data_IF_276412329719
#
_entry.id   IF_276412329719
#
_cell.length_a   1.000
_cell.length_b   1.000
_cell.length_c   1.000
_cell.angle_alpha   90.00
_cell.angle_beta   90.00
_cell.angle_gamma   90.00
#
_symmetry.space_group_name_H-M   'P 1'
#
loop_
_entity.id
_entity.type
_entity.pdbx_description
1 polymer ?
#
# COMPACT_ATOMS: atom_id res chain seq x y z
N UNK A 1 -24.95 -12.00 5.41
CA UNK A 1 -24.52 -12.29 6.62
C UNK A 1 -23.18 -12.70 6.39
N UNK A 2 -22.74 -12.64 7.10
CA UNK A 2 -21.40 -13.58 7.72
C UNK A 2 -21.34 -14.70 7.89
N UNK A 3 -21.22 -15.85 8.10
CA UNK A 3 -21.62 -17.03 9.00
C UNK A 3 -19.97 -17.46 9.49
N UNK A 4 -19.74 -17.42 10.80
CA UNK A 4 -18.29 -17.71 10.65
C UNK A 4 -18.57 -19.29 11.79
N UNK A 5 -18.10 -20.46 10.78
CA UNK A 5 -17.95 -21.49 11.21
C UNK A 5 -16.60 -22.11 12.28
N UNK A 6 -16.20 -21.96 12.90
CA UNK A 6 -14.78 -22.26 14.08
C UNK A 6 -14.80 -23.83 14.03
N UNK A 7 -14.38 -24.22 13.25
CA UNK A 7 -13.69 -26.03 12.65
C UNK A 7 -12.53 -25.83 12.17
N UNK A 8 -11.96 -26.88 12.88
CA UNK A 8 -10.65 -26.95 12.40
C UNK A 8 -10.14 -27.99 11.50
N UNK A 9 -9.75 -27.23 10.40
CA UNK A 9 -9.97 -27.99 8.97
C UNK A 9 -7.86 -28.71 9.24
N UNK A 10 -8.06 -30.22 8.58
CA UNK A 10 -6.42 -30.75 8.81
C UNK A 10 -5.95 -30.69 6.90
N UNK A 11 -5.18 -30.32 6.96
CA UNK A 11 -4.06 -30.71 5.69
C UNK A 11 -4.18 -31.80 5.11
N UNK A 12 -5.14 -31.84 3.80
CA UNK A 12 -4.81 -32.74 2.50
C UNK A 12 -6.85 -33.80 2.96
N UNK A 13 -7.17 -33.15 3.54
CA UNK A 13 -8.70 -33.95 4.30
C UNK A 13 -9.79 -32.93 3.30
N UNK A 14 -10.86 -33.43 2.51
CA UNK A 14 -12.18 -33.16 2.21
C UNK A 14 -12.99 -32.73 2.80
N UNK A 15 -13.23 -31.47 2.67
CA UNK A 15 -14.54 -30.93 3.50
C UNK A 15 -15.63 -30.56 3.13
N UNK A 16 -16.85 -30.99 3.34
CA UNK A 16 -18.28 -30.75 2.31
C UNK A 16 -19.10 -29.66 3.78
N UNK A 17 -19.24 -28.62 2.62
CA UNK A 17 -20.15 -27.38 3.66
C UNK A 17 -21.48 -27.52 3.01
N UNK A 18 -22.49 -27.97 3.91
CA UNK A 18 -23.37 -27.89 3.59
C UNK A 18 -24.29 -26.48 4.05
N UNK A 19 -25.39 -26.04 2.91
CA UNK A 19 -26.18 -24.92 3.99
C UNK A 19 -27.99 -25.75 3.70
N UNK A 20 -28.17 -25.76 4.64
CA UNK A 20 -29.67 -26.30 4.86
C UNK A 20 -30.69 -24.70 5.11
N UNK A 21 -31.72 -24.65 4.19
CA UNK A 21 -32.51 -23.77 4.88
C UNK A 21 -33.70 -24.49 5.39
N UNK A 22 -33.81 -23.69 6.66
CA UNK A 22 -35.35 -24.38 7.50
C UNK A 22 -36.25 -23.15 7.43
N UNK A 23 -38.11 -23.09 6.80
CA UNK A 23 -38.49 -22.21 7.02
C UNK A 23 -38.42 -21.57 5.79
N UNK A 24 -37.56 -21.24 4.86
CA UNK A 24 -37.73 -20.85 3.44
C UNK A 24 -39.15 -20.55 2.70
N UNK A 25 -39.70 -19.87 2.80
CA UNK A 25 -41.11 -19.90 1.86
C UNK A 25 -40.33 -18.66 0.42
N UNK A 26 -41.48 -18.83 -0.79
CA UNK A 26 -41.04 -18.41 -2.19
C UNK A 26 -41.50 -16.53 -1.82
N UNK A 27 -42.14 -16.02 -0.85
CA UNK A 27 -41.91 -14.86 -0.69
C UNK A 27 -40.59 -14.26 0.41
N UNK A 28 -40.11 -15.32 1.03
CA UNK A 28 -38.63 -14.62 1.84
C UNK A 28 -37.18 -15.59 1.38
N UNK A 29 -37.31 -15.87 -0.14
CA UNK A 29 -36.31 -16.65 -0.67
C UNK A 29 -34.76 -16.04 -0.17
N UNK A 30 -33.70 -17.37 0.15
CA UNK A 30 -32.69 -17.14 0.57
C UNK A 30 -31.46 -17.02 -0.35
N UNK A 31 -30.73 -16.26 -0.53
CA UNK A 31 -30.11 -15.83 -1.73
C UNK A 31 -28.89 -16.06 -1.06
N UNK A 32 -27.88 -16.88 -2.16
CA UNK A 32 -26.44 -17.46 -1.89
C UNK A 32 -25.45 -16.46 -2.85
N UNK A 33 -24.66 -15.62 -2.45
CA UNK A 33 -23.44 -15.02 -3.58
C UNK A 33 -22.62 -16.30 -4.14
N UNK A 34 -22.78 -16.49 -5.14
CA UNK A 34 -22.02 -17.59 -5.96
C UNK A 34 -20.51 -16.63 -6.59
N UNK A 35 -20.20 -17.66 -7.13
CA UNK A 35 -18.95 -17.27 -8.34
C UNK A 35 -18.40 -18.35 -9.32
N UNK A 36 -18.91 -17.50 -10.56
CA UNK A 36 -17.95 -18.38 -11.51
C UNK A 36 -16.54 -18.84 -11.70
N UNK A 37 -15.51 -18.17 -10.84
CA UNK A 37 -14.31 -18.18 -10.48
C UNK A 37 -14.18 -19.30 -9.46
N UNK A 38 -14.02 -20.74 -9.79
CA UNK A 38 -13.58 -21.76 -9.11
C UNK A 38 -12.07 -21.85 -8.88
N UNK A 39 -12.01 -21.33 -8.06
CA UNK A 39 -10.15 -21.14 -7.17
C UNK A 39 -9.88 -22.86 -6.98
N UNK A 40 -8.40 -22.97 -6.68
CA UNK A 40 -8.02 -24.35 -6.97
C UNK A 40 -8.67 -25.21 -5.62
N UNK A 41 -9.22 -24.41 -5.02
CA UNK A 41 -9.62 -24.98 -3.15
C UNK A 41 -10.86 -26.05 -3.40
N UNK A 42 -12.14 -25.69 -4.72
CA UNK A 42 -13.16 -26.15 -4.58
C UNK A 42 -13.15 -27.58 -5.74
N UNK A 43 -13.94 -28.78 -5.39
CA UNK A 43 -13.56 -29.56 -6.22
C UNK A 43 -15.42 -29.90 -6.88
N UNK A 44 -16.05 -29.42 -6.37
CA UNK A 44 -17.54 -29.73 -6.77
C UNK A 44 -18.66 -28.76 -5.81
N UNK A 45 -19.76 -28.55 -6.73
CA UNK A 45 -20.76 -27.77 -5.88
C UNK A 45 -22.00 -28.68 -6.28
N UNK A 46 -22.86 -28.57 -5.45
CA UNK A 46 -24.67 -29.57 -5.40
C UNK A 46 -25.25 -28.37 -4.87
N UNK A 47 -26.72 -28.38 -5.66
CA UNK A 47 -27.50 -27.40 -5.37
C UNK A 47 -29.21 -28.44 -5.27
N UNK A 48 -29.52 -28.50 -4.29
CA UNK A 48 -30.35 -29.58 -4.59
C UNK A 48 -29.87 -30.99 -5.25
N UNK A 49 -28.74 -31.54 -4.88
CA UNK A 49 -28.37 -32.62 -5.34
C UNK A 49 -27.81 -32.83 -6.85
N UNK A 50 -27.98 -32.25 -7.42
CA UNK A 50 -27.86 -31.65 -9.06
C UNK A 50 -26.00 -30.94 -8.71
N UNK A 51 -25.02 -31.54 -9.47
CA UNK A 51 -23.58 -30.86 -9.55
C UNK A 51 -23.90 -29.97 -10.41
N UNK A 52 -23.55 -28.91 -9.98
CA UNK A 52 -23.32 -27.17 -10.92
C UNK A 52 -22.21 -27.39 -11.22
N UNK A 53 -21.75 -27.02 -12.75
CA UNK A 53 -20.46 -26.20 -13.40
C UNK A 53 -20.65 -24.65 -13.19
N UNK A 54 -19.25 -24.22 -13.15
CA UNK A 54 -19.20 -23.07 -12.86
C UNK A 54 -19.82 -22.33 -11.74
N UNK A 55 -20.43 -23.39 -10.42
CA UNK A 55 -21.29 -22.64 -9.09
C UNK A 55 -20.86 -23.14 -8.05
N UNK A 56 -20.13 -22.07 -7.19
CA UNK A 56 -19.69 -22.67 -5.84
C UNK A 56 -20.37 -20.78 -5.24
N UNK A 57 -20.46 -21.36 -3.70
CA UNK A 57 -20.56 -20.64 -2.49
C UNK A 57 -19.38 -19.84 -2.18
N UNK A 58 -19.34 -18.11 -1.99
CA UNK A 58 -18.51 -17.80 -2.18
C UNK A 58 -17.75 -17.70 -0.17
N UNK A 59 -16.64 -18.92 -0.34
CA UNK A 59 -16.31 -19.01 0.98
C UNK A 59 -14.98 -18.52 1.29
N UNK A 60 -14.52 -17.89 2.61
CA UNK A 60 -12.85 -18.25 3.01
C UNK A 60 -12.58 -19.10 4.18
N UNK A 61 -11.56 -19.53 3.50
CA UNK A 61 -11.20 -20.46 4.63
C UNK A 61 -9.87 -19.75 5.45
N UNK A 62 -9.77 -19.84 6.41
CA UNK A 62 -8.74 -18.94 7.47
C UNK A 62 -7.98 -20.09 8.31
N UNK A 63 -6.64 -19.58 7.58
CA UNK A 63 -5.55 -21.25 7.89
C UNK A 63 -4.57 -20.18 9.48
N UNK A 64 -4.65 -20.56 10.11
CA UNK A 64 -4.16 -20.09 11.39
C UNK A 64 -2.54 -20.85 11.54
N UNK A 65 -1.86 -21.31 10.34
CA UNK A 65 -0.75 -21.74 9.57
C UNK A 65 0.57 -20.48 10.00
N UNK A 66 0.79 -21.08 11.13
CA UNK A 66 2.58 -20.21 11.21
C UNK A 66 3.48 -21.02 10.10
N UNK A 67 3.46 -19.55 9.45
CA UNK A 67 4.52 -19.87 8.33
C UNK A 67 5.89 -19.65 8.76
N UNK A 68 6.51 -21.02 9.03
CA UNK A 68 8.20 -20.96 9.89
C UNK A 68 8.90 -19.90 9.27
N UNK A 69 8.88 -20.21 7.76
CA UNK A 69 9.81 -19.45 6.93
C UNK A 69 9.44 -18.16 7.56
N UNK A 70 8.64 -17.56 7.12
CA UNK A 70 8.03 -16.09 7.65
C UNK A 70 8.41 -15.33 8.45
N UNK A 71 8.34 -16.20 9.52
CA UNK A 71 8.82 -16.27 11.28
C UNK A 71 10.69 -16.15 11.28
N UNK A 72 11.02 -17.22 10.75
CA UNK A 72 12.23 -17.15 10.69
C UNK A 72 13.44 -16.07 9.68
N UNK A 73 12.47 -15.67 8.66
CA UNK A 73 12.74 -14.33 8.12
C UNK A 73 12.80 -12.79 8.69
N UNK A 74 11.42 -12.57 9.71
CA UNK A 74 11.37 -11.63 10.06
C UNK A 74 12.18 -11.55 11.53
N UNK A 75 12.73 -12.54 12.09
CA UNK A 75 13.48 -12.70 13.09
C UNK A 75 14.56 -12.08 12.79
N UNK A 76 15.27 -12.84 11.84
CA UNK A 76 16.64 -12.79 10.91
C UNK A 76 16.67 -10.77 10.45
N UNK A 77 15.84 -10.56 10.02
CA UNK A 77 15.51 -8.69 9.47
C UNK A 77 15.71 -8.53 10.85
N UNK A 78 14.99 -8.31 11.77
CA UNK A 78 14.90 -7.84 12.99
C UNK A 78 16.29 -7.39 13.58
N UNK A 79 16.97 -8.70 13.96
CA UNK A 79 18.12 -8.52 14.12
C UNK A 79 19.22 -8.13 13.27
N UNK A 80 19.18 -8.56 12.29
CA UNK A 80 20.14 -7.35 11.32
C UNK A 80 19.89 -6.03 11.20
N UNK A 81 18.42 -5.64 12.04
CA UNK A 81 18.21 -4.57 12.09
C UNK A 81 18.88 -3.55 13.04
N UNK A 82 18.65 -4.13 14.71
CA UNK A 82 18.97 -4.38 15.74
C UNK A 82 20.85 -4.46 15.32
N UNK A 83 21.02 -4.85 15.24
CA UNK A 83 22.72 -5.04 14.75
C UNK A 83 23.07 -3.78 13.82
N UNK A 84 22.31 -3.29 13.05
CA UNK A 84 22.51 -2.23 11.88
C UNK A 84 22.55 -0.88 13.34
N UNK A 85 21.62 -1.11 14.24
CA UNK A 85 21.01 0.03 15.07
C UNK A 85 22.50 0.36 15.96
N UNK A 86 22.80 -0.62 16.76
CA UNK A 86 23.83 -0.78 17.71
C UNK A 86 24.98 -0.69 17.12
N UNK A 87 25.46 -0.97 16.35
CA UNK A 87 26.92 -1.00 15.19
C UNK A 87 27.06 0.90 14.98
N UNK A 88 28.14 1.33 15.66
CA UNK A 88 28.53 2.44 15.53
C UNK A 88 29.25 2.86 14.31
N UNK A 89 28.66 2.71 13.03
CA UNK A 89 28.95 3.09 11.83
C UNK A 89 29.15 4.25 11.59
N UNK A 90 30.88 4.63 11.59
CA UNK A 90 31.23 5.78 11.59
C UNK A 90 31.73 6.04 9.81
N UNK A 91 30.30 6.84 9.31
CA UNK A 91 30.84 7.04 7.63
C UNK A 91 31.84 7.72 7.75
N UNK A 92 33.05 7.86 7.15
CA UNK A 92 34.02 9.34 7.05
C UNK A 92 33.21 10.05 6.17
N UNK A 93 33.90 11.59 6.91
CA UNK A 93 33.48 12.49 6.04
C UNK A 93 33.29 12.73 4.50
N UNK A 94 34.24 12.11 4.07
CA UNK A 94 34.31 12.66 2.61
C UNK A 94 33.31 11.63 2.12
N UNK A 95 33.37 10.58 2.57
CA UNK A 95 32.11 9.54 1.57
C UNK A 95 30.91 10.03 2.58
N UNK A 96 30.79 10.54 2.98
CA UNK A 96 29.11 10.74 4.15
C UNK A 96 28.15 12.22 3.25
N UNK A 97 28.73 12.93 2.81
CA UNK A 97 28.37 14.02 1.59
C UNK A 97 28.01 12.90 0.34
N UNK A 98 28.35 12.22 0.02
CA UNK A 98 27.99 11.27 -1.65
C UNK A 98 27.08 10.71 -0.93
N UNK A 99 27.21 9.88 0.23
CA UNK A 99 26.31 8.55 0.95
C UNK A 99 25.17 9.52 0.67
N UNK A 100 24.88 10.31 1.35
CA UNK A 100 23.51 11.06 1.60
C UNK A 100 23.29 12.08 0.22
N UNK A 101 23.69 12.35 -0.75
CA UNK A 101 23.23 12.93 -1.73
C UNK A 101 22.38 11.16 -2.87
N UNK A 102 23.78 10.47 -2.56
CA UNK A 102 23.19 9.31 -3.27
C UNK A 102 21.95 8.60 -3.10
N UNK A 103 21.69 8.66 -1.41
CA UNK A 103 20.60 8.17 -0.73
C UNK A 103 19.18 9.29 -1.26
N UNK A 104 19.55 10.54 -1.08
CA UNK A 104 18.14 11.34 -1.28
C UNK A 104 17.78 11.53 -2.99
N UNK A 105 18.82 10.80 -3.67
CA UNK A 105 18.40 10.47 -5.10
C UNK A 105 17.63 9.03 -5.16
N UNK A 106 18.22 8.26 -4.78
CA UNK A 106 17.99 6.75 -4.84
C UNK A 106 16.45 6.47 -3.65
N UNK A 107 16.66 6.81 -2.58
CA UNK A 107 14.95 6.90 -1.61
C UNK A 107 13.66 6.72 -2.18
N UNK A 108 13.71 7.92 -3.12
CA UNK A 108 12.34 8.05 -3.78
C UNK A 108 11.67 6.97 -4.54
N UNK A 109 12.92 6.61 -5.33
CA UNK A 109 12.59 4.98 -6.25
C UNK A 109 12.31 4.00 -5.22
N UNK A 110 12.89 3.85 -4.50
CA UNK A 110 12.68 2.78 -3.45
C UNK A 110 11.40 2.88 -2.56
N UNK A 111 11.01 3.95 -2.32
CA UNK A 111 9.59 4.78 -1.48
C UNK A 111 8.51 4.06 -2.36
N UNK A 112 8.59 4.88 -3.73
CA UNK A 112 7.77 5.02 -4.97
C UNK A 112 7.19 3.02 -5.17
N UNK A 113 8.63 2.44 -5.05
CA UNK A 113 8.36 0.71 -5.92
C UNK A 113 7.82 0.28 -4.51
N UNK A 114 8.29 0.40 -3.33
CA UNK A 114 7.49 -0.36 -1.73
C UNK A 114 6.24 -0.12 -1.63
N UNK A 115 5.86 1.27 -1.68
CA UNK A 115 4.54 1.49 -1.70
C UNK A 115 3.40 0.81 -2.91
N UNK A 116 3.71 1.03 -3.59
CA UNK A 116 3.31 0.00 -5.12
C UNK A 116 3.41 -1.76 -5.23
N UNK A 117 4.16 -2.27 -4.36
CA UNK A 117 3.98 -3.45 -3.76
C UNK A 117 3.18 -4.08 -3.02
N UNK A 118 3.52 -2.72 -1.72
CA UNK A 118 1.85 -2.87 -0.64
C UNK A 118 0.77 -3.18 -1.45
N UNK A 119 0.59 -2.14 -2.81
CA UNK A 119 -0.73 -2.44 -3.19
C UNK A 119 -0.59 -3.22 -4.33
N UNK A 120 0.10 -4.06 -4.10
CA UNK A 120 -0.15 -5.91 -5.20
C UNK A 120 -0.09 -5.12 -6.74
N UNK A 121 0.63 -3.86 -6.93
CA UNK A 121 0.07 -2.81 -8.28
C UNK A 121 1.47 -3.72 -9.28
N UNK A 122 1.39 -3.96 -10.53
CA UNK A 122 2.39 -4.43 -11.37
C UNK A 122 2.67 -3.58 -11.83
N UNK A 123 3.82 -2.57 -11.27
CA UNK A 123 4.29 -1.09 -12.13
C UNK A 123 4.56 -1.59 -13.83
N UNK A 124 4.52 -3.09 -14.20
CA UNK A 124 4.63 -3.25 -15.58
C UNK A 124 3.62 -2.79 -16.81
N UNK A 125 2.29 -2.26 -15.60
CA UNK A 125 0.85 -2.38 -16.36
C UNK A 125 1.02 -0.27 -16.33
N UNK A 126 1.57 -0.43 -16.19
CA UNK A 126 1.36 1.43 -15.54
C UNK A 126 1.88 2.06 -16.65
N UNK A 127 0.85 2.77 -17.00
CA UNK A 127 1.11 3.90 -18.16
C UNK A 127 2.90 4.68 -18.02
N UNK A 128 3.47 4.76 -18.83
CA UNK A 128 4.94 5.20 -18.76
C UNK A 128 4.54 6.89 -18.35
N UNK A 129 3.98 7.57 -18.48
CA UNK A 129 3.20 9.11 -17.99
C UNK A 129 3.15 9.21 -16.71
N UNK A 130 1.91 8.55 -16.32
CA UNK A 130 1.81 8.09 -14.97
C UNK A 130 2.90 7.47 -14.05
N UNK A 131 3.36 6.63 -14.37
CA UNK A 131 4.90 5.99 -14.12
C UNK A 131 5.84 7.52 -13.81
N UNK A 132 6.47 8.04 -14.42
CA UNK A 132 7.02 9.48 -14.70
C UNK A 132 6.30 10.60 -13.45
N UNK A 133 4.89 10.45 -13.84
CA UNK A 133 4.53 11.36 -12.54
C UNK A 133 4.63 10.97 -11.48
N UNK A 134 4.03 9.72 -11.08
CA UNK A 134 4.44 9.45 -9.92
C UNK A 134 6.05 9.51 -9.20
N UNK A 135 6.83 9.42 -10.02
CA UNK A 135 8.21 9.60 -9.26
C UNK A 135 8.88 10.55 -9.55
N UNK A 136 8.42 11.92 -9.56
CA UNK A 136 8.10 13.38 -9.73
C UNK A 136 7.27 13.45 -8.46
N UNK A 137 6.12 13.25 -8.25
CA UNK A 137 5.86 13.70 -7.08
C UNK A 137 6.26 13.12 -5.42
N UNK A 138 6.88 11.81 -5.67
CA UNK A 138 8.03 11.85 -4.31
C UNK A 138 9.27 12.43 -4.52
N UNK A 139 9.63 12.70 -5.72
CA UNK A 139 10.66 13.78 -5.42
C UNK A 139 10.26 15.35 -4.90
N UNK A 140 8.98 15.32 -5.15
CA UNK A 140 9.04 16.57 -4.58
C UNK A 140 8.28 16.68 -3.44
N UNK A 141 7.75 15.81 -2.83
CA UNK A 141 7.42 15.54 -1.60
C UNK A 141 8.94 15.54 -0.65
N UNK A 142 10.13 14.93 -1.02
CA UNK A 142 11.30 14.63 0.12
C UNK A 142 12.02 15.94 -0.43
N UNK A 143 11.76 16.64 -1.72
CA UNK A 143 12.20 17.95 -2.07
C UNK A 143 11.99 19.01 -0.69
N UNK A 144 10.33 18.99 -0.49
CA UNK A 144 9.66 20.29 0.47
C UNK A 144 10.36 19.37 1.69
N UNK A 145 10.19 17.87 2.15
CA UNK A 145 10.84 18.08 3.20
C UNK A 145 11.98 18.23 3.85
N UNK A 146 12.67 17.84 2.65
CA UNK A 146 14.03 18.87 2.96
C UNK A 146 14.50 20.50 2.89
N UNK A 147 13.48 20.81 1.99
CA UNK A 147 12.80 22.22 2.59
C UNK A 147 12.74 23.24 3.90
N UNK A 148 11.95 22.12 4.58
CA UNK A 148 11.46 21.90 5.80
C UNK A 148 12.63 21.85 6.96
N UNK A 149 12.88 20.66 6.42
CA UNK A 149 13.95 20.21 7.37
C UNK A 149 15.60 21.05 7.90
N UNK A 150 15.70 21.25 6.49
CA UNK A 150 16.96 21.93 5.85
C UNK A 150 18.15 20.75 6.75
N UNK A 151 17.83 19.71 6.09
CA UNK A 151 18.57 18.23 6.35
C UNK A 151 18.54 17.14 5.75
N UNK A 152 19.03 16.27 4.83
CA UNK A 152 18.49 15.15 4.58
C UNK A 152 18.09 14.41 4.85
N UNK A 153 18.92 13.74 6.29
CA UNK A 153 18.32 12.80 6.96
C UNK A 153 17.06 13.07 7.71
N UNK A 154 16.74 14.07 7.93
CA UNK A 154 15.14 14.54 8.94
C UNK A 154 14.21 13.95 7.55
N UNK A 155 14.51 14.93 6.51
CA UNK A 155 13.29 14.85 4.99
C UNK A 155 13.65 13.28 4.56
N UNK A 156 14.54 12.62 4.58
CA UNK A 156 14.41 11.28 4.60
C UNK A 156 13.25 10.15 5.39
N UNK A 157 14.02 10.49 6.79
CA UNK A 157 13.20 9.81 8.11
C UNK A 157 11.45 10.08 8.44
N UNK A 158 11.41 11.15 8.18
CA UNK A 158 9.82 11.51 8.39
C UNK A 158 8.76 11.29 6.80
N UNK A 159 9.85 11.59 5.62
CA UNK A 159 9.33 11.21 4.09
C UNK A 159 8.88 9.62 4.80
N UNK A 160 10.10 8.89 4.96
CA UNK A 160 9.67 7.49 4.84
C UNK A 160 8.64 7.19 5.72
N UNK A 161 8.66 7.59 6.97
CA UNK A 161 7.70 7.11 8.05
C UNK A 161 6.11 7.76 7.40
N UNK A 162 5.92 8.54 6.89
CA UNK A 162 5.03 9.58 6.40
C UNK A 162 4.32 8.56 5.14
N UNK A 163 4.90 8.05 4.35
CA UNK A 163 4.98 6.87 2.81
C UNK A 163 5.06 5.65 3.83
N UNK A 164 5.16 5.19 4.52
CA UNK A 164 5.09 3.85 5.58
C UNK A 164 3.09 3.66 6.09
N UNK A 165 3.21 4.85 6.47
CA UNK A 165 1.94 5.10 7.20
C UNK A 165 1.21 5.14 6.21
N UNK A 166 0.70 6.00 5.32
CA UNK A 166 0.24 5.94 3.94
C UNK A 166 -0.16 4.72 3.29
N UNK A 167 0.67 3.63 3.33
CA UNK A 167 0.86 2.28 2.00
C UNK A 167 0.30 1.51 3.43
N UNK A 168 0.63 1.48 4.16
CA UNK A 168 0.02 0.58 5.41
C UNK A 168 -1.33 0.44 5.96
N UNK A 169 -1.91 2.00 6.33
CA UNK A 169 -2.88 2.72 6.40
C UNK A 169 -4.20 1.96 5.27
N UNK A 170 -3.40 2.42 3.86
CA UNK A 170 -4.30 2.23 2.70
C UNK A 170 -4.37 0.39 2.32
N UNK A 171 -3.09 -0.21 2.91
CA UNK A 171 -3.28 -1.73 2.66
C UNK A 171 -4.10 -2.79 3.37
N UNK A 172 -4.60 -2.09 4.55
CA UNK A 172 -5.35 -2.74 5.61
C UNK A 172 -6.99 -2.15 5.07
N UNK A 173 -7.17 -0.95 4.97
CA UNK A 173 -8.15 -0.28 4.01
C UNK A 173 -8.56 -1.15 2.58
N UNK A 174 -8.03 -1.08 2.05
CA UNK A 174 -7.73 -1.84 0.78
C UNK A 174 -8.61 -3.36 0.72
N UNK A 175 -8.13 -4.07 2.07
CA UNK A 175 -7.85 -5.78 2.62
C UNK A 175 -9.39 -5.46 3.22
N UNK A 176 -10.15 -4.80 3.91
CA UNK A 176 -11.55 -4.39 4.64
C UNK A 176 -12.34 -4.22 3.29
N UNK A 177 -12.11 -2.74 2.55
CA UNK A 177 -13.25 -2.31 1.92
C UNK A 177 -13.55 -2.95 0.53
N UNK A 178 -12.16 -3.41 -0.02
CA UNK A 178 -11.88 -3.92 -1.30
C UNK A 178 -11.61 -2.70 -2.32
N UNK A 179 -11.64 -1.65 -1.98
CA UNK A 179 -11.12 0.22 -2.48
C UNK A 179 -10.16 0.82 -1.72
N UNK A 180 -9.66 1.35 -2.20
CA UNK A 180 -8.17 2.36 -1.91
C UNK A 180 -8.60 3.45 -0.89
N UNK A 181 -7.81 4.16 -0.39
CA UNK A 181 -8.28 5.35 0.60
C UNK A 181 -8.16 6.46 -0.45
N UNK A 182 -9.46 7.03 -0.29
CA UNK A 182 -9.63 8.73 -1.17
C UNK A 182 -9.49 9.73 -0.30
N UNK A 183 -9.52 10.99 -0.64
CA UNK A 183 -9.32 12.37 -0.07
C UNK A 183 -10.57 12.49 0.91
N UNK A 184 -11.64 12.02 0.13
CA UNK A 184 -13.02 12.11 0.57
C UNK A 184 -13.00 11.15 2.33
N UNK A 185 -12.10 10.00 2.29
CA UNK A 185 -11.96 9.26 3.31
C UNK A 185 -10.96 9.85 4.63
N UNK A 186 -10.76 10.89 4.52
CA UNK A 186 -9.71 11.58 5.52
C UNK A 186 -10.82 11.93 6.17
N UNK A 187 -12.16 12.70 5.72
CA UNK A 187 -12.96 13.08 6.75
C UNK A 187 -13.50 12.30 7.28
N UNK A 188 -13.16 11.03 7.15
CA UNK A 188 -14.50 9.58 7.84
C UNK A 188 -13.14 8.82 8.44
N UNK A 189 -12.06 9.41 8.64
CA UNK A 189 -11.51 8.60 9.69
C UNK A 189 -11.66 8.28 11.23
N UNK A 190 -12.20 8.90 11.87
CA UNK A 190 -13.40 8.87 13.16
C UNK A 190 -14.23 7.76 12.94
N UNK A 191 -15.16 7.30 11.93
CA UNK A 191 -15.93 6.29 11.87
C UNK A 191 -14.77 5.06 11.14
N UNK A 192 -14.41 5.42 10.23
CA UNK A 192 -13.80 4.08 9.83
C UNK A 192 -12.68 3.30 11.19
N UNK A 193 -12.41 4.07 12.33
CA UNK A 193 -11.47 3.25 13.35
C UNK A 193 -12.23 2.94 14.76
N UNK A 194 -13.59 3.35 14.29
CA UNK A 194 -14.66 2.33 15.34
C UNK A 194 -15.16 1.35 15.09
N UNK A 195 -14.94 0.73 13.11
CA UNK A 195 -15.39 -0.42 12.58
C UNK A 195 -13.87 -1.25 12.86
N UNK A 196 -12.86 -0.28 13.11
CA UNK A 196 -11.61 -1.06 12.90
C UNK A 196 -10.95 -2.73 13.88
N UNK A 197 -11.88 -2.71 15.30
CA UNK A 197 -11.99 -3.61 15.86
C UNK A 197 -12.75 -5.26 15.55
N UNK A 198 -13.06 -4.70 14.92
CA UNK A 198 -14.14 -6.26 14.08
C UNK A 198 -13.62 -6.73 13.10
N UNK A 199 -12.46 -6.67 12.41
CA UNK A 199 -11.30 -6.95 11.30
C UNK A 199 -10.10 -7.28 11.97
N UNK A 200 -9.85 -9.18 10.80
CA UNK A 200 -8.79 -9.51 11.57
C UNK A 200 -7.93 -9.10 10.52
N UNK A 201 -6.81 -8.06 11.23
CA UNK A 201 -5.92 -8.01 9.90
C UNK A 201 -4.69 -8.84 9.59
N UNK A 202 -4.76 -9.16 8.41
CA UNK A 202 -3.63 -10.02 7.79
C UNK A 202 -2.39 -9.32 7.15
N UNK A 203 -0.87 -9.71 7.59
CA UNK A 203 -0.32 -8.96 7.40
C UNK A 203 0.47 -9.93 6.39
N UNK A 204 0.85 -9.61 4.99
CA UNK A 204 1.32 -11.13 4.02
C UNK A 204 2.62 -10.61 3.44
N UNK A 205 3.43 -10.95 3.13
CA UNK A 205 4.59 -11.02 2.12
C UNK A 205 5.25 -9.99 1.81
N UNK A 206 4.34 -9.03 0.97
CA UNK A 206 4.73 -7.92 -0.21
C UNK A 206 4.64 -6.70 1.07
N UNK A 207 3.74 -6.88 2.00
CA UNK A 207 3.89 -5.68 3.03
C UNK A 207 5.26 -6.11 4.11
N UNK A 208 5.57 -7.13 4.84
CA UNK A 208 6.54 -7.49 5.44
C UNK A 208 7.79 -6.83 4.98
N UNK A 209 7.68 -7.04 3.53
CA UNK A 209 9.32 -6.64 2.44
C UNK A 209 9.15 -5.27 3.05
N UNK A 210 8.42 -4.33 2.36
CA UNK A 210 8.10 -3.38 2.25
C UNK A 210 8.01 -2.37 3.63
N UNK A 211 7.64 -2.92 4.65
CA UNK A 211 7.95 -2.86 5.76
C UNK A 211 9.39 -2.72 6.57
N UNK A 212 10.15 -3.73 6.05
CA UNK A 212 11.81 -4.14 6.14
C UNK A 212 12.32 -2.87 5.45
N UNK A 213 12.44 -3.10 4.37
CA UNK A 213 13.01 -2.48 3.54
C UNK A 213 13.10 -0.42 3.70
N UNK A 214 11.91 -0.22 3.98
CA UNK A 214 11.59 1.34 4.57
C UNK A 214 12.09 1.60 6.32
N UNK A 215 11.87 0.76 7.09
CA UNK A 215 12.66 0.62 7.94
C UNK A 215 14.19 0.63 7.75
N UNK A 216 15.08 -0.43 7.15
CA UNK A 216 16.12 -0.14 6.64
C UNK A 216 16.64 1.11 6.00
N UNK A 217 16.11 1.83 5.34
CA UNK A 217 16.21 3.40 5.24
C UNK A 217 16.25 4.46 5.98
N UNK A 218 15.33 4.10 7.03
CA UNK A 218 15.45 5.10 7.55
C UNK A 218 16.42 4.58 9.01
N UNK A 219 16.80 3.44 9.22
CA UNK A 219 17.58 3.18 9.77
C UNK A 219 19.04 3.65 9.17
N UNK A 220 19.22 3.69 8.38
CA UNK A 220 20.79 3.62 7.34
C UNK A 220 20.70 5.60 7.77
N UNK A 221 19.91 6.48 6.94
CA UNK A 221 19.66 7.86 7.02
C UNK A 221 19.62 8.22 8.58
N UNK A 222 19.66 7.44 9.44
CA UNK A 222 19.70 7.68 11.06
C UNK A 222 21.51 7.76 11.26
N UNK A 223 22.19 7.28 10.67
CA UNK A 223 23.56 6.77 10.18
C UNK A 223 24.26 8.16 9.67
N UNK A 224 23.51 8.76 8.95
CA UNK A 224 24.47 9.92 8.03
C UNK A 224 24.77 11.41 9.02
N UNK A 225 26.09 11.77 8.64
CA UNK A 225 25.56 12.87 9.79
C UNK A 225 24.89 14.50 8.83
N UNK A 226 24.71 14.93 10.18
CA UNK A 226 23.47 16.08 10.09
C UNK A 226 24.25 17.36 9.35
N UNK A 227 24.15 17.72 8.12
CA UNK A 227 24.27 19.38 7.88
C UNK A 227 23.34 20.06 7.26
N UNK A 228 23.58 20.94 7.34
CA UNK A 228 22.87 22.56 6.55
C UNK A 228 22.66 22.07 5.47
N UNK A 229 21.77 22.56 4.76
CA UNK A 229 22.45 22.55 3.04
C UNK A 229 22.14 23.71 2.37
N UNK A 230 20.62 24.62 3.00
CA UNK A 230 20.17 25.79 2.16
C UNK A 230 20.64 26.87 3.60
N UNK A 231 21.08 28.41 3.04
CA UNK A 231 21.03 29.21 3.96
C UNK A 231 19.57 30.03 4.11
N UNK A 232 19.02 30.47 5.27
CA UNK A 232 17.72 30.18 5.08
C UNK A 232 16.59 31.17 4.17
N UNK A 233 17.94 32.17 4.17
CA UNK A 233 17.14 33.37 2.38
C UNK A 233 16.91 32.68 1.13
N UNK A 234 17.42 31.63 0.41
CA UNK A 234 17.59 30.86 -0.16
C UNK A 234 16.42 29.90 -0.06
N UNK A 235 16.61 29.24 1.11
CA UNK A 235 15.33 28.41 1.50
C UNK A 235 13.72 28.94 1.57
N UNK A 236 14.10 29.40 2.26
CA UNK A 236 12.40 30.74 1.72
C UNK A 236 12.11 30.60 0.45
N UNK A 237 12.87 31.01 -0.48
CA UNK A 237 12.66 31.19 -1.91
C UNK A 237 12.41 29.91 -2.67
N UNK A 238 13.43 29.07 -2.18
CA UNK A 238 13.24 27.74 -2.68
C UNK A 238 11.51 27.17 -2.49
N UNK A 239 11.71 27.44 -1.14
CA UNK A 239 9.99 26.97 -0.43
C UNK A 239 9.01 27.69 -1.35
N UNK A 240 9.15 28.70 -1.44
CA UNK A 240 7.87 29.38 -1.98
C UNK A 240 8.03 29.04 -3.91
N UNK A 241 9.07 29.28 -4.30
CA UNK A 241 8.95 28.26 -5.84
C UNK A 241 8.43 27.11 -5.80
N UNK A 242 8.90 25.57 -4.70
CA UNK A 242 8.66 25.02 -5.11
C UNK A 242 6.84 24.59 -4.81
N UNK A 243 6.60 25.14 -3.69
CA UNK A 243 4.90 25.55 -3.35
C UNK A 243 3.77 26.60 -4.76
N UNK A 244 4.23 27.01 -5.29
CA UNK A 244 3.35 27.62 -6.66
C UNK A 244 4.01 26.27 -7.75
N UNK A 245 5.22 25.89 -7.91
CA UNK A 245 5.26 24.86 -8.79
C UNK A 245 4.40 23.59 -8.80
N UNK A 246 4.35 23.31 -6.92
CA UNK A 246 3.60 22.25 -7.27
C UNK A 246 2.24 22.28 -7.17
N UNK A 247 1.85 23.43 -6.70
CA UNK A 247 0.01 24.08 -6.91
C UNK A 247 -0.16 23.77 -8.01
N UNK A 248 0.95 24.39 -9.55
CA UNK A 248 0.39 24.87 -10.32
C UNK A 248 0.49 23.45 -11.28
N UNK A 249 1.90 22.65 -11.23
CA UNK A 249 1.40 21.19 -11.86
C UNK A 249 0.55 20.57 -11.15
N UNK A 250 0.14 20.27 -10.32
CA UNK A 250 -1.06 19.69 -9.78
C UNK A 250 -2.46 19.95 -10.17
N UNK A 251 -2.40 21.29 -10.41
CA UNK A 251 -3.26 21.79 -11.16
C UNK A 251 -3.63 21.62 -12.56
N UNK A 252 -2.50 21.66 -13.03
CA UNK A 252 -2.54 20.78 -14.75
C UNK A 252 -2.24 19.29 -15.22
N UNK A 253 -1.29 19.01 -14.19
CA UNK A 253 -1.31 17.60 -14.77
C UNK A 253 -2.45 16.81 -14.29
N UNK A 254 -2.83 16.55 -13.05
CA UNK A 254 -3.88 16.08 -12.48
C UNK A 254 -5.41 16.50 -13.52
N UNK A 255 -5.08 17.32 -14.67
CA UNK A 255 -6.68 17.16 -15.17
C UNK A 255 -7.07 15.88 -15.75
N UNK A 256 -8.12 15.60 -15.69
CA UNK A 256 -8.69 14.70 -16.38
C UNK A 256 -8.69 14.72 -17.98
N UNK A 257 -8.88 15.77 -18.23
CA UNK A 257 -8.90 15.94 -20.12
C UNK A 257 -7.54 15.99 -20.70
N UNK A 258 -6.65 16.28 -19.89
CA UNK A 258 -4.87 16.32 -20.08
C UNK A 258 -4.90 14.87 -19.98
N UNK A 259 -4.98 13.67 -19.02
CA UNK A 259 -4.32 12.96 -18.47
C UNK A 259 -5.38 11.82 -19.35
N UNK A 260 -6.80 11.87 -19.71
CA UNK A 260 -7.16 10.66 -20.70
C UNK A 260 -7.10 11.06 -21.92
N UNK A 261 -6.19 11.91 -22.93
CA UNK A 261 -5.39 12.35 -23.79
C UNK A 261 -4.00 11.58 -23.53
N UNK A 262 -3.87 11.53 -22.57
CA UNK A 262 -2.63 11.02 -22.74
C UNK A 262 -2.55 9.26 -22.60
N UNK A 263 -3.83 8.43 -22.77
CA UNK A 263 -4.19 7.44 -22.52
C UNK A 263 -3.59 7.38 -20.59
N UNK A 264 -3.91 7.53 -19.75
CA UNK A 264 -3.85 7.58 -18.54
C UNK A 264 -5.03 7.24 -18.51
N UNK A 265 -5.58 6.04 -17.46
CA UNK A 265 -6.82 5.91 -16.93
C UNK A 265 -7.78 6.54 -16.12
N UNK A 266 -8.78 7.20 -16.44
CA UNK A 266 -9.33 8.08 -15.53
C UNK A 266 -10.77 7.01 -15.32
N UNK A 267 -10.90 6.59 -14.27
CA UNK A 267 -11.99 5.85 -13.91
C UNK A 267 -12.55 6.08 -12.38
N UNK A 268 -13.56 6.94 -11.77
CA UNK A 268 -14.01 6.68 -10.73
C UNK A 268 -14.48 6.39 -9.88
N UNK A 269 -15.36 5.36 -10.73
CA UNK A 269 -16.29 4.39 -10.44
C UNK A 269 -15.33 3.03 -10.23
N UNK A 270 -14.41 2.91 -10.59
CA UNK A 270 -13.48 1.72 -10.31
C UNK A 270 -12.19 2.00 -10.09
N UNK A 271 -12.17 2.69 -8.59
CA UNK A 271 -11.19 3.34 -8.27
C UNK A 271 -10.20 2.33 -7.80
N UNK A 272 -10.40 1.28 -7.48
CA UNK A 272 -9.07 0.17 -7.75
C UNK A 272 -8.55 0.16 -8.47
N UNK A 273 -8.90 -0.51 -9.77
CA UNK A 273 -8.37 -0.37 -10.78
C UNK A 273 -7.68 0.69 -11.73
N UNK A 274 -8.26 2.04 -10.96
CA UNK A 274 -8.00 3.51 -11.13
C UNK A 274 -6.37 3.24 -10.62
N UNK A 275 -6.20 3.00 -9.57
CA UNK A 275 -4.70 3.02 -8.77
C UNK A 275 -3.72 2.48 -9.08
N UNK A 276 -4.13 0.66 -9.81
CA UNK A 276 -3.46 -0.07 -10.55
C UNK A 276 -3.14 -0.05 -11.51
N UNK A 277 -3.51 1.05 -12.36
CA UNK A 277 -2.93 1.58 -13.56
C UNK A 277 -2.22 2.91 -13.73
N UNK A 278 -2.89 3.85 -12.73
CA UNK A 278 -2.23 4.62 -12.56
C UNK A 278 -1.05 5.29 -11.50
N UNK A 279 -1.07 4.54 -10.06
CA UNK A 279 -0.14 4.42 -9.14
C UNK A 279 -1.09 5.21 -8.18
N UNK A 280 -0.16 4.92 -6.90
CA UNK A 280 -1.22 5.72 -5.45
C UNK A 280 -0.95 7.07 -5.72
N UNK A 281 0.15 8.13 -5.90
CA UNK A 281 0.05 8.84 -5.52
C UNK A 281 -0.79 10.05 -6.29
N UNK A 282 -0.62 9.96 -7.96
CA UNK A 282 -1.62 9.79 -8.96
C UNK A 282 -2.90 10.01 -9.05
N UNK A 283 -3.64 8.75 -8.50
CA UNK A 283 -4.76 8.29 -8.12
C UNK A 283 -5.24 9.01 -7.33
N UNK A 284 -4.37 9.16 -5.80
CA UNK A 284 -5.08 10.13 -4.96
C UNK A 284 -5.42 11.07 -5.23
N UNK A 285 -4.34 12.04 -5.88
CA UNK A 285 -4.08 13.04 -6.60
C UNK A 285 -5.48 13.81 -7.39
N UNK A 286 -5.74 12.51 -8.36
CA UNK A 286 -6.76 12.38 -9.52
C UNK A 286 -8.47 12.85 -8.47
N UNK A 287 -7.82 12.46 -7.29
CA UNK A 287 -9.54 12.27 -6.46
C UNK A 287 -9.53 13.72 -6.01
N UNK A 288 -8.57 14.23 -5.78
CA UNK A 288 -9.17 15.61 -5.16
C UNK A 288 -9.72 16.75 -5.81
N UNK A 289 -9.80 16.08 -7.05
CA UNK A 289 -10.45 17.03 -8.24
C UNK A 289 -12.21 16.94 -8.67
#
# INVERSE_FOLDING_TARGET
>A
YKVVVNQKLNKGETYTIEITGKGIKAERPLYLYTSSNMGKIYQSAKLNGVTQKNFHVRTRVWTTQIDVSAVVLTVAITLALIILILTPLKIPEKWNKRFTWALFIVNPWVAFYMVEKVFYNPISVMNKLAFGMNILWYYILFFILLLIFNRVKWALLVGDVFLYAAAIGNYFVLAFRGTPITPADIYALGTAMDVADHYVLSYDKPAIVATVVLLGLCVFACKLDTYKIFHWKKRLVALLITAIVTVGSSFFLTRVDFLSKKGVAVNFWQQKRGYLKNGYILSFLMNIQ
#
